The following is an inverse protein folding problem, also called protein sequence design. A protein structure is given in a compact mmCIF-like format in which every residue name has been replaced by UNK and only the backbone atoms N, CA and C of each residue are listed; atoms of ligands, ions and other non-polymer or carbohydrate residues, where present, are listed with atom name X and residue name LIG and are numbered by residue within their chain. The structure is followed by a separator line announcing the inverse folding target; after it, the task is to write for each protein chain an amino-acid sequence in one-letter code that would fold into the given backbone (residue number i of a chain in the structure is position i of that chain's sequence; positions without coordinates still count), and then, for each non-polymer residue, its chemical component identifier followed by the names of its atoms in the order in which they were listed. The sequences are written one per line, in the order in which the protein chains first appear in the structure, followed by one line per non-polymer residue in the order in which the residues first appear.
data_IF_665640844989
#
_entry.id   IF_665640844989
#
_cell.length_a   1.000
_cell.length_b   1.000
_cell.length_c   1.000
_cell.angle_alpha   90.00
_cell.angle_beta   90.00
_cell.angle_gamma   90.00
#
_symmetry.space_group_name_H-M   'P 1'
#
loop_
_entity.id
_entity.type
_entity.pdbx_description
1 polymer ?
#
# COMPACT_ATOMS: atom_id res chain seq x y z
N UNK A 1 -65.64 -39.03 -17.68
CA UNK A 1 -64.43 -39.17 -16.71
C UNK A 1 -64.25 -38.14 -16.49
N UNK A 2 -63.80 -38.06 -14.42
CA UNK A 2 -63.05 -37.78 -13.69
C UNK A 2 -62.41 -36.08 -14.55
N UNK A 3 -62.95 -34.71 -13.22
CA UNK A 3 -62.33 -33.94 -13.24
C UNK A 3 -60.84 -33.10 -13.08
N UNK A 4 -60.59 -31.94 -13.27
CA UNK A 4 -60.07 -30.91 -12.02
C UNK A 4 -60.16 -29.78 -12.02
N UNK A 5 -60.92 -28.81 -11.21
CA UNK A 5 -59.84 -27.34 -10.81
C UNK A 5 -59.29 -26.33 -11.33
N UNK A 6 -60.14 -25.03 -11.40
CA UNK A 6 -59.52 -24.26 -10.80
C UNK A 6 -59.02 -22.82 -10.32
N UNK A 7 -59.49 -21.48 -11.00
CA UNK A 7 -58.32 -20.61 -10.54
C UNK A 7 -58.62 -19.07 -11.41
N UNK A 8 -59.15 -18.50 -10.70
CA UNK A 8 -59.74 -17.07 -9.99
C UNK A 8 -58.54 -16.59 -10.22
N UNK A 9 -58.07 -15.23 -10.76
CA UNK A 9 -57.15 -14.17 -10.17
C UNK A 9 -57.78 -12.90 -10.16
N UNK A 10 -58.57 -12.14 -9.15
CA UNK A 10 -58.75 -10.79 -8.91
C UNK A 10 -57.67 -10.16 -8.80
N UNK A 11 -57.84 -8.68 -8.52
CA UNK A 11 -56.96 -7.40 -7.93
C UNK A 11 -55.92 -6.54 -9.34
N UNK A 12 -55.87 -5.59 -8.87
CA UNK A 12 -56.15 -4.66 -9.25
C UNK A 12 -55.41 -3.65 -9.65
N UNK A 13 -56.29 -2.52 -10.25
CA UNK A 13 -55.30 -1.15 -9.99
C UNK A 13 -53.82 -0.14 -8.87
N UNK A 14 -52.38 -1.15 -9.84
CA UNK A 14 -51.63 -0.39 -9.65
C UNK A 14 -50.44 0.27 -11.35
N UNK A 15 -51.25 0.61 -11.96
CA UNK A 15 -50.75 0.99 -12.98
C UNK A 15 -50.44 2.70 -13.10
N UNK A 16 -51.09 3.47 -11.97
CA UNK A 16 -50.92 4.83 -12.25
C UNK A 16 -49.88 5.27 -10.80
N UNK A 17 -49.18 4.84 -10.02
CA UNK A 17 -48.40 4.87 -9.17
C UNK A 17 -47.48 4.34 -9.91
N UNK A 18 -47.03 3.59 -10.45
CA UNK A 18 -45.29 3.15 -11.60
C UNK A 18 -45.25 4.41 -12.62
N UNK A 19 -45.90 4.38 -12.90
CA UNK A 19 -45.69 5.93 -13.86
C UNK A 19 -45.04 7.12 -13.23
N UNK A 20 -45.83 7.70 -12.63
CA UNK A 20 -45.24 8.98 -11.38
C UNK A 20 -43.78 8.27 -11.19
N UNK A 21 -43.39 7.21 -10.63
CA UNK A 21 -42.24 7.06 -9.92
C UNK A 21 -40.89 6.58 -11.24
N UNK A 22 -41.30 6.59 -12.14
CA UNK A 22 -40.16 6.17 -13.79
C UNK A 22 -40.06 8.05 -14.25
N UNK A 23 -41.16 8.86 -14.23
CA UNK A 23 -40.95 10.36 -14.16
C UNK A 23 -39.53 10.93 -13.32
N UNK A 24 -40.02 10.61 -12.33
CA UNK A 24 -38.60 11.25 -11.36
C UNK A 24 -37.19 10.64 -11.10
N UNK A 25 -37.51 9.30 -11.55
CA UNK A 25 -36.14 8.66 -11.85
C UNK A 25 -35.37 8.71 -13.33
N UNK A 26 -36.02 9.32 -13.55
CA UNK A 26 -35.57 9.71 -14.66
C UNK A 26 -35.48 11.56 -15.29
N UNK A 27 -35.78 12.11 -14.31
CA UNK A 27 -34.96 13.41 -13.70
C UNK A 27 -33.67 13.77 -12.68
N UNK A 28 -33.75 12.47 -11.85
CA UNK A 28 -32.21 11.82 -11.12
C UNK A 28 -31.31 12.07 -11.91
N UNK A 29 -31.78 11.32 -12.95
CA UNK A 29 -30.72 10.59 -13.99
C UNK A 29 -30.07 11.35 -15.16
N UNK A 30 -30.83 12.83 -14.82
CA UNK A 30 -30.07 13.47 -16.72
C UNK A 30 -29.25 14.59 -15.74
N UNK A 31 -29.07 14.85 -14.17
CA UNK A 31 -28.41 15.66 -13.36
C UNK A 31 -26.62 15.42 -13.03
N UNK A 32 -26.61 13.82 -13.16
CA UNK A 32 -25.52 13.31 -13.34
C UNK A 32 -24.63 13.14 -14.30
N UNK A 33 -24.47 13.89 -15.25
CA UNK A 33 -24.14 13.32 -16.54
C UNK A 33 -23.14 14.40 -16.89
N UNK A 34 -22.87 15.42 -16.18
CA UNK A 34 -21.89 16.50 -16.59
C UNK A 34 -21.00 16.90 -15.74
N UNK A 35 -20.60 15.49 -15.04
CA UNK A 35 -19.34 15.35 -13.88
C UNK A 35 -18.36 14.85 -14.98
N UNK A 36 -17.55 15.59 -15.84
CA UNK A 36 -16.37 15.41 -16.84
C UNK A 36 -15.36 15.18 -15.65
N UNK A 37 -15.01 14.54 -15.15
CA UNK A 37 -14.05 14.29 -14.42
C UNK A 37 -12.76 14.35 -15.40
N UNK A 38 -12.25 15.37 -15.27
CA UNK A 38 -10.49 15.15 -15.76
C UNK A 38 -9.62 14.39 -15.12
N UNK A 39 -9.95 12.93 -15.51
CA UNK A 39 -8.94 12.07 -15.20
C UNK A 39 -7.67 12.64 -15.51
N UNK A 40 -6.96 13.31 -15.33
CA UNK A 40 -5.28 14.09 -15.85
C UNK A 40 -4.72 12.19 -15.59
N UNK A 41 -4.64 11.93 -16.65
CA UNK A 41 -3.78 10.41 -16.77
C UNK A 41 -2.63 10.69 -16.30
N UNK A 42 -2.03 10.57 -15.11
CA UNK A 42 -0.99 10.74 -14.75
C UNK A 42 -0.09 9.57 -14.84
N UNK A 43 1.03 10.04 -16.15
CA UNK A 43 1.71 8.58 -16.33
C UNK A 43 2.35 7.86 -15.46
N UNK A 44 1.99 6.56 -15.26
CA UNK A 44 2.80 5.82 -14.49
C UNK A 44 4.10 5.75 -14.61
N UNK A 45 4.44 6.18 -13.39
CA UNK A 45 5.93 6.01 -13.40
C UNK A 45 6.04 4.60 -13.24
N UNK A 46 7.45 4.19 -14.01
CA UNK A 46 7.22 2.38 -14.29
C UNK A 46 8.61 2.36 -13.32
N UNK A 47 8.07 3.14 -12.02
CA UNK A 47 9.18 3.15 -10.58
C UNK A 47 7.94 3.49 -9.87
N UNK A 48 8.71 2.95 -7.68
CA UNK A 48 8.09 3.05 -6.91
C UNK A 48 8.95 3.74 -6.33
N UNK A 49 8.96 4.64 -5.09
CA UNK A 49 10.14 5.20 -4.58
C UNK A 49 10.08 4.20 -3.41
N UNK A 50 12.06 4.26 -3.08
CA UNK A 50 12.26 3.61 -2.39
C UNK A 50 13.54 4.63 -1.13
N UNK A 51 13.86 3.84 -0.43
CA UNK A 51 14.92 4.01 1.01
C UNK A 51 15.30 3.06 1.18
N UNK A 52 16.68 2.73 0.90
CA UNK A 52 17.55 1.56 1.44
C UNK A 52 17.67 1.55 2.71
N UNK A 53 18.60 1.19 3.85
CA UNK A 53 19.14 0.96 4.63
C UNK A 53 19.57 0.26 4.72
N UNK A 54 21.37 0.13 4.77
CA UNK A 54 22.28 -0.74 4.69
C UNK A 54 23.96 0.11 5.84
N UNK A 55 24.39 -1.09 5.83
CA UNK A 55 25.47 -0.67 6.85
C UNK A 55 26.73 -0.21 6.09
N UNK A 56 28.06 0.73 6.42
CA UNK A 56 29.20 0.89 6.33
C UNK A 56 30.20 -0.01 6.59
N UNK A 57 30.86 0.36 5.96
CA UNK A 57 32.37 -0.51 6.27
C UNK A 57 32.58 -0.89 7.81
N UNK A 58 32.58 0.24 8.61
CA UNK A 58 32.76 0.11 10.24
C UNK A 58 31.60 -0.87 11.20
N UNK A 59 30.32 -0.91 10.27
CA UNK A 59 29.05 -1.34 10.74
C UNK A 59 28.08 -0.78 11.18
N UNK A 60 28.22 0.57 11.20
CA UNK A 60 27.22 1.35 11.19
C UNK A 60 25.96 1.58 10.19
N UNK A 61 24.90 2.07 10.52
CA UNK A 61 23.63 2.25 9.47
C UNK A 61 23.75 3.35 8.94
N UNK A 62 23.04 3.89 7.69
CA UNK A 62 23.40 4.79 6.58
C UNK A 62 21.92 4.23 5.74
N UNK A 63 21.83 5.40 5.22
CA UNK A 63 20.54 4.99 4.05
C UNK A 63 20.98 6.13 3.00
N UNK A 64 20.10 5.28 1.55
CA UNK A 64 20.20 6.20 0.25
C UNK A 64 18.65 6.11 -0.01
N UNK A 65 18.41 7.24 -1.06
CA UNK A 65 17.27 6.95 -1.44
C UNK A 65 17.33 6.58 -2.80
N UNK A 66 16.41 6.20 -3.26
CA UNK A 66 16.19 5.52 -4.60
C UNK A 66 14.97 4.76 -5.13
N UNK A 67 14.86 3.99 -5.80
CA UNK A 67 13.70 3.50 -7.08
C UNK A 67 13.35 2.06 -6.78
N UNK A 68 12.01 1.40 -6.78
CA UNK A 68 12.01 -0.04 -6.79
C UNK A 68 11.43 0.02 -8.53
N UNK A 69 11.90 -0.92 -9.52
CA UNK A 69 11.20 -1.04 -10.68
C UNK A 69 10.24 -1.62 -10.43
N UNK A 70 9.04 -0.95 -11.65
CA UNK A 70 7.75 -1.57 -11.68
C UNK A 70 7.69 -3.19 -12.30
N UNK A 71 6.68 -4.06 -12.20
CA UNK A 71 6.77 -5.51 -12.84
C UNK A 71 8.20 -6.07 -12.54
N UNK A 72 9.25 -5.75 -11.48
CA UNK A 72 10.01 -6.95 -10.95
C UNK A 72 9.70 -7.97 -10.36
N UNK A 73 9.96 -9.37 -10.57
CA UNK A 73 8.87 -10.27 -9.57
C UNK A 73 10.44 -10.70 -8.63
N UNK A 74 9.71 -10.32 -7.44
CA UNK A 74 11.06 -10.86 -6.13
C UNK A 74 10.34 -12.39 -6.29
N UNK A 75 11.64 -12.87 -5.86
CA UNK A 75 11.79 -14.55 -5.70
C UNK A 75 11.39 -14.59 -3.88
N UNK A 76 10.11 -14.72 -3.27
CA UNK A 76 9.54 -15.07 -1.85
C UNK A 76 9.14 -16.21 -1.91
N UNK A 77 9.21 -17.09 -0.86
CA UNK A 77 8.61 -18.16 -0.52
C UNK A 77 7.25 -17.45 0.65
N UNK A 78 7.64 -16.45 1.15
CA UNK A 78 6.80 -15.62 2.38
C UNK A 78 6.29 -14.36 2.60
N UNK A 79 5.28 -14.04 3.22
CA UNK A 79 5.45 -13.02 3.71
C UNK A 79 4.55 -12.50 4.77
N UNK A 80 4.15 -11.28 5.13
CA UNK A 80 3.49 -10.82 6.47
C UNK A 80 3.93 -9.69 6.62
N UNK A 81 2.31 -9.68 7.55
CA UNK A 81 1.52 -8.55 7.93
C UNK A 81 1.86 -8.35 9.29
N UNK A 82 1.57 -7.05 9.57
CA UNK A 82 1.57 -6.48 11.15
C UNK A 82 1.08 -5.18 10.94
N UNK A 83 0.89 -4.81 12.06
CA UNK A 83 0.04 -3.48 13.21
C UNK A 83 0.36 -3.35 13.94
N UNK A 84 1.23 -4.62 14.94
CA UNK A 84 2.05 -4.32 16.43
C UNK A 84 3.34 -4.03 16.01
N UNK A 85 3.62 -2.92 16.94
CA UNK A 85 4.56 -2.11 17.72
C UNK A 85 4.78 -2.47 18.86
N UNK A 86 6.25 -3.11 18.84
CA UNK A 86 7.15 -3.58 19.81
C UNK A 86 7.52 -2.31 21.01
N UNK A 87 8.03 -2.22 22.04
CA UNK A 87 8.89 -0.82 22.68
C UNK A 87 10.55 -0.87 22.17
N UNK A 88 11.18 -2.55 22.21
CA UNK A 88 12.74 -2.43 21.42
C UNK A 88 12.43 -2.15 19.92
N UNK A 89 11.04 -2.59 18.96
CA UNK A 89 11.61 -2.25 17.60
C UNK A 89 11.94 -0.47 17.12
N UNK A 90 11.19 0.20 18.37
CA UNK A 90 11.51 1.64 17.64
C UNK A 90 12.81 1.68 18.29
N UNK A 91 13.62 1.70 19.44
CA UNK A 91 14.97 1.46 19.81
C UNK A 91 15.88 1.18 18.04
N UNK A 92 17.05 1.49 18.39
CA UNK A 92 18.34 1.20 17.66
C UNK A 92 18.49 -0.58 17.67
N UNK A 93 18.25 -1.17 16.52
CA UNK A 93 18.23 -2.94 16.22
C UNK A 93 18.90 -2.92 14.39
N UNK A 94 19.65 -3.82 14.37
CA UNK A 94 19.91 -4.32 13.02
C UNK A 94 18.46 -4.73 12.47
N UNK A 95 18.39 -5.24 10.97
CA UNK A 95 17.49 -5.54 10.24
C UNK A 95 17.81 -7.00 10.37
N UNK A 96 16.72 -7.90 10.83
CA UNK A 96 17.03 -9.21 11.08
C UNK A 96 17.67 -10.23 9.79
N UNK A 97 16.89 -9.51 8.05
CA UNK A 97 17.35 -10.10 7.43
C UNK A 97 16.85 -9.16 6.04
N UNK A 98 17.60 -9.28 4.59
CA UNK A 98 17.16 -8.43 4.08
C UNK A 98 15.80 -8.40 3.13
N UNK A 99 15.49 -7.32 3.49
CA UNK A 99 13.44 -7.50 3.34
C UNK A 99 12.99 -6.31 3.10
N UNK A 100 12.14 -5.83 1.87
CA UNK A 100 11.32 -4.80 1.68
C UNK A 100 10.60 -4.96 3.46
N UNK A 101 10.23 -3.67 2.84
CA UNK A 101 9.29 -3.05 4.24
C UNK A 101 8.34 -2.36 3.58
N UNK A 102 6.93 -2.54 3.43
CA UNK A 102 5.62 -1.82 2.74
C UNK A 102 4.63 -1.37 3.78
N UNK A 103 5.19 0.09 3.91
CA UNK A 103 4.54 0.69 4.43
C UNK A 103 3.02 0.93 3.77
N UNK A 104 2.05 0.51 4.43
CA UNK A 104 0.50 0.49 4.19
C UNK A 104 -0.62 1.50 5.06
N UNK A 105 -0.29 1.73 6.33
CA UNK A 105 -0.85 3.32 6.80
C UNK A 105 0.70 3.29 7.79
N UNK A 106 0.37 4.99 8.31
CA UNK A 106 1.33 5.59 8.99
C UNK A 106 2.63 6.47 8.19
N UNK A 107 2.78 7.22 8.98
CA UNK A 107 4.23 8.24 8.50
C UNK A 107 5.35 7.64 9.55
N UNK A 108 6.27 7.54 9.02
CA UNK A 108 7.56 6.90 10.01
C UNK A 108 8.84 7.60 9.93
N UNK A 109 9.44 7.91 10.80
CA UNK A 109 10.26 8.39 10.71
C UNK A 109 11.77 7.34 11.19
N UNK A 110 12.23 7.19 10.10
CA UNK A 110 13.39 6.04 10.48
C UNK A 110 14.75 7.16 10.47
N UNK A 111 15.61 7.14 11.84
CA UNK A 111 16.98 7.30 12.17
C UNK A 111 18.07 6.23 12.30
N UNK A 112 18.82 6.58 11.39
CA UNK A 112 20.48 5.90 11.40
C UNK A 112 21.78 6.02 12.36
N UNK A 113 22.46 5.81 12.18
CA UNK A 113 23.68 5.48 13.63
C UNK A 113 24.24 7.16 13.40
N UNK A 114 24.43 8.36 13.02
CA UNK A 114 25.04 9.21 12.32
C UNK A 114 23.81 10.06 13.25
N UNK A 115 22.72 9.81 13.90
CA UNK A 115 20.99 11.00 13.86
C UNK A 115 20.80 10.98 12.33
N UNK A 116 21.37 11.08 11.55
CA UNK A 116 20.43 11.58 10.32
C UNK A 116 19.13 11.19 10.23
N UNK A 117 18.29 11.35 9.43
CA UNK A 117 16.54 10.97 9.40
C UNK A 117 15.85 11.20 8.48
N UNK A 118 14.76 9.94 7.87
CA UNK A 118 14.14 10.37 6.77
C UNK A 118 12.67 9.59 7.20
N UNK A 119 11.44 9.86 6.24
CA UNK A 119 10.07 9.50 6.46
C UNK A 119 9.68 8.42 5.55
N UNK A 120 9.24 7.27 6.08
CA UNK A 120 8.84 6.52 5.10
C UNK A 120 6.99 6.63 5.07
N UNK A 121 6.49 6.73 4.04
CA UNK A 121 4.90 6.51 4.16
C UNK A 121 4.46 5.87 2.99
N UNK A 122 2.63 5.35 3.13
CA UNK A 122 2.30 5.08 1.94
C UNK A 122 2.85 5.37 0.84
N UNK A 123 3.12 4.35 -0.44
CA UNK A 123 3.89 3.99 -1.57
C UNK A 123 4.96 4.56 -1.46
N UNK A 124 5.90 4.67 -0.56
CA UNK A 124 7.36 4.00 -0.30
C UNK A 124 8.25 2.71 -0.35
N UNK A 125 8.71 2.27 -0.80
CA UNK A 125 9.37 1.03 -0.37
C UNK A 125 10.98 1.28 0.77
N UNK A 126 10.69 0.77 1.86
CA UNK A 126 11.94 0.62 2.96
C UNK A 126 12.25 -0.97 2.38
N UNK A 127 13.81 -1.00 2.10
CA UNK A 127 14.65 -1.64 1.91
C UNK A 127 15.35 -1.92 2.81
N UNK A 128 15.35 -2.88 3.19
CA UNK A 128 16.15 -3.01 4.95
C UNK A 128 17.25 -4.33 5.05
N UNK A 129 18.91 -3.59 4.48
CA UNK A 129 19.88 -4.27 4.49
C UNK A 129 21.09 -3.98 5.95
N UNK A 130 20.81 -3.34 6.64
CA UNK A 130 21.67 -2.40 7.72
C UNK A 130 21.44 -4.10 8.81
N UNK A 131 21.86 -5.25 8.41
CA UNK A 131 21.95 -6.23 9.21
C UNK A 131 23.21 -6.66 10.21
N UNK A 132 23.81 -5.64 10.35
CA UNK A 132 25.21 -5.40 11.61
C UNK A 132 25.11 -3.95 12.49
N UNK A 133 25.89 -4.25 13.28
CA UNK A 133 26.08 -2.55 14.18
C UNK A 133 24.81 -3.06 15.29
N UNK A 134 24.37 -1.55 15.52
CA UNK A 134 23.45 -1.36 16.04
C UNK A 134 21.95 -0.81 15.16
N UNK A 135 22.41 -0.48 13.61
CA UNK A 135 21.37 -0.36 12.92
C UNK A 135 20.65 0.84 12.90
N UNK A 136 19.20 0.39 12.99
CA UNK A 136 18.78 1.68 12.99
C UNK A 136 17.88 1.60 13.75
N UNK A 137 16.78 2.80 14.53
CA UNK A 137 15.69 3.38 15.03
C UNK A 137 14.74 4.01 14.51
N UNK A 138 13.32 3.78 15.07
CA UNK A 138 12.15 4.87 14.46
C UNK A 138 10.99 4.84 15.07
N UNK A 139 10.39 6.10 14.95
CA UNK A 139 9.35 6.49 15.50
C UNK A 139 8.52 7.15 14.46
N UNK A 140 7.01 7.05 15.23
CA UNK A 140 5.61 7.59 14.43
C UNK A 140 5.40 8.99 14.34
N UNK A 141 5.30 9.20 13.25
CA UNK A 141 5.19 10.96 13.15
C UNK A 141 3.64 10.81 12.80
N UNK A 142 2.63 11.94 13.85
CA UNK A 142 1.49 12.17 13.40
C UNK A 142 0.51 11.39 13.22
N UNK A 143 1.27 9.67 13.76
CA UNK A 143 0.48 8.64 13.15
C UNK A 143 -0.01 7.90 14.52
N UNK A 144 -1.09 7.12 14.75
CA UNK A 144 -1.13 6.16 15.74
C UNK A 144 -0.99 5.39 15.30
N UNK A 145 -0.94 4.16 14.33
CA UNK A 145 -0.35 3.05 13.89
C UNK A 145 0.51 2.75 13.02
N UNK A 146 1.09 1.75 12.36
CA UNK A 146 2.26 1.69 11.72
C UNK A 146 1.53 -0.08 10.70
N UNK A 147 1.15 -0.12 9.90
CA UNK A 147 0.75 -1.19 9.20
C UNK A 147 1.35 -1.51 8.12
N UNK A 148 2.26 -2.62 8.04
CA UNK A 148 3.02 -3.08 6.98
C UNK A 148 3.08 -4.28 6.66
N UNK A 149 3.31 -4.51 5.54
CA UNK A 149 4.03 -5.59 4.92
C UNK A 149 5.77 -6.01 4.96
N UNK A 150 5.98 -7.18 5.43
CA UNK A 150 7.24 -7.80 5.26
C UNK A 150 7.54 -8.64 3.99
N UNK A 151 8.21 -8.36 3.17
CA UNK A 151 8.45 -9.92 2.40
C UNK A 151 10.38 -10.12 2.01
N UNK A 152 10.84 -10.64 2.87
CA UNK A 152 12.25 -11.45 2.83
C UNK A 152 12.11 -11.58 1.23
N UNK A 153 13.66 -11.36 1.22
CA UNK A 153 14.25 -11.81 0.06
C UNK A 153 15.34 -12.88 0.29
N UNK A 154 15.29 -13.64 -0.50
CA UNK A 154 16.18 -15.32 -0.61
C UNK A 154 17.58 -14.55 -0.93
N UNK A 155 18.23 -15.78 -0.30
CA UNK A 155 19.81 -15.91 -0.45
C UNK A 155 20.12 -15.70 -1.71
N UNK A 156 20.99 -14.75 -2.26
CA UNK A 156 21.16 -14.48 -3.70
C UNK A 156 19.96 -13.86 -4.48
N UNK A 157 19.27 -13.32 -3.89
CA UNK A 157 18.20 -12.66 -4.89
C UNK A 157 18.46 -11.12 -5.10
N UNK A 158 18.20 -11.06 -6.32
CA UNK A 158 18.30 -9.17 -6.67
C UNK A 158 17.32 -8.33 -5.56
N UNK A 159 17.84 -7.61 -5.15
CA UNK A 159 16.91 -6.14 -4.57
C UNK A 159 16.17 -5.24 -5.80
N UNK A 160 16.74 -5.34 -6.44
CA UNK A 160 16.06 -4.32 -7.88
C UNK A 160 16.47 -3.28 -7.11
N UNK A 161 16.62 -2.55 -6.28
CA UNK A 161 17.03 -1.30 -6.28
C UNK A 161 18.19 -0.61 -6.85
N UNK A 162 17.68 0.53 -7.14
CA UNK A 162 18.18 1.61 -8.26
C UNK A 162 18.23 2.70 -7.45
N UNK A 163 19.81 3.05 -6.77
CA UNK A 163 19.97 4.49 -6.18
C UNK A 163 19.80 5.75 -7.29
N UNK A 164 19.41 6.86 -6.63
CA UNK A 164 19.13 8.06 -7.37
C UNK A 164 20.05 8.75 -7.81
N UNK A 165 21.11 8.27 -7.15
CA UNK A 165 23.02 8.71 -7.82
C UNK A 165 23.19 8.08 -8.76
N UNK A 166 22.84 6.62 -9.50
CA UNK A 166 22.84 5.95 -10.18
C UNK A 166 22.04 6.84 -11.39
N UNK A 167 21.25 7.52 -11.41
CA UNK A 167 20.17 8.10 -12.43
C UNK A 167 20.78 9.03 -13.17
N UNK A 168 21.51 9.90 -12.56
CA UNK A 168 22.58 10.80 -13.75
C UNK A 168 23.56 10.37 -14.68
#
# INVERSE_FOLDING_TARGET
MKNFIKGISLVLALSSLVMKAQDKENKENKENKNLSIKVNKEESKDYIPAVRLLNNPDGSCTFEKGKIPTLKHLNTTTFWMSNKTEDWEKNAHPAPRRQYVITLKGNIRFKVTDGSTFIIKPGTVLLAEDLKGKGHSWDMVRSKSWERLYIPIAENADDFFVSDKDSE
#
